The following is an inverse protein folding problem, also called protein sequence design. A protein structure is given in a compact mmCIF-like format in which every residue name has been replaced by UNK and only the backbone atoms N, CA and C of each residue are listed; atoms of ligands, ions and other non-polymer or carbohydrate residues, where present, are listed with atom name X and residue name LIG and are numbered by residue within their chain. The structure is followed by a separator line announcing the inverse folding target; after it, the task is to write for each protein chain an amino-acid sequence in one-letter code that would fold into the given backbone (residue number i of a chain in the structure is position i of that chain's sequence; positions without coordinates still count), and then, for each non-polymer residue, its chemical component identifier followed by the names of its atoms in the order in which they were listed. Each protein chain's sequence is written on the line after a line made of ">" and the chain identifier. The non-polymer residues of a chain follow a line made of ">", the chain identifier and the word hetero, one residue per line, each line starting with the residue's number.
data_IF_309343335930
#
_entry.id   IF_309343335930
#
_cell.length_a   1.000
_cell.length_b   1.000
_cell.length_c   1.000
_cell.angle_alpha   90.00
_cell.angle_beta   90.00
_cell.angle_gamma   90.00
#
_symmetry.space_group_name_H-M   'P 1'
#
loop_
_entity.id
_entity.type
_entity.pdbx_description
1 polymer ?
#
# COMPACT_ATOMS: atom_id res chain seq x y z
N UNK A 1 -14.59 7.99 0.52
CA UNK A 1 -15.76 7.85 -0.73
C UNK A 1 -14.72 7.53 -1.83
N UNK A 2 -14.62 6.40 -2.53
CA UNK A 2 -13.69 6.07 -4.00
C UNK A 2 -13.65 7.59 -4.66
N UNK A 3 -12.66 7.81 -5.80
CA UNK A 3 -12.38 8.91 -6.41
C UNK A 3 -12.84 8.45 -8.13
N UNK A 4 -13.76 9.17 -8.54
CA UNK A 4 -13.78 8.63 -10.13
C UNK A 4 -14.58 7.63 -10.54
N UNK A 5 -14.57 7.58 -11.46
CA UNK A 5 -15.93 6.53 -12.42
C UNK A 5 -14.94 5.86 -13.57
N UNK A 6 -15.39 4.60 -13.82
CA UNK A 6 -16.10 3.94 -12.99
C UNK A 6 -15.84 3.93 -11.30
N UNK A 7 -16.84 3.40 -10.50
CA UNK A 7 -15.95 3.13 -9.00
C UNK A 7 -15.40 1.64 -8.90
N UNK A 8 -14.92 1.51 -7.99
CA UNK A 8 -13.39 0.56 -7.90
C UNK A 8 -13.99 -0.86 -8.54
N UNK A 9 -15.01 -1.49 -7.74
CA UNK A 9 -15.95 -2.41 -7.91
C UNK A 9 -16.30 -2.78 -9.68
N UNK A 10 -16.62 -1.46 -10.54
CA UNK A 10 -16.78 -1.81 -11.65
C UNK A 10 -15.57 -2.20 -12.78
N UNK A 11 -14.00 -1.09 -11.92
CA UNK A 11 -12.96 -1.02 -12.99
C UNK A 11 -12.61 -2.37 -13.25
N UNK A 12 -12.22 -2.19 -15.00
CA UNK A 12 -12.09 -3.53 -15.51
C UNK A 12 -10.00 -2.95 -15.14
N UNK A 13 -9.42 -4.03 -14.96
CA UNK A 13 -7.75 -3.63 -15.03
C UNK A 13 -7.42 -4.14 -16.19
N UNK A 14 -6.35 -3.77 -16.60
CA UNK A 14 -5.34 -4.25 -17.57
C UNK A 14 -4.20 -5.10 -16.55
N UNK A 15 -3.64 -6.49 -17.16
CA UNK A 15 -2.67 -6.73 -16.33
C UNK A 15 -2.05 -7.65 -16.62
N UNK A 16 -0.78 -7.85 -16.64
CA UNK A 16 0.35 -8.43 -16.85
C UNK A 16 1.13 -9.54 -15.60
N UNK A 17 1.20 -10.40 -15.74
CA UNK A 17 2.36 -11.12 -15.20
C UNK A 17 3.57 -11.74 -15.48
N UNK A 18 4.71 -10.75 -14.63
CA UNK A 18 6.29 -11.33 -15.12
C UNK A 18 6.83 -11.28 -14.38
N UNK A 19 8.15 -12.22 -15.09
CA UNK A 19 9.48 -12.29 -14.30
C UNK A 19 10.31 -11.22 -14.56
N UNK A 20 11.08 -10.65 -13.56
CA UNK A 20 12.11 -9.57 -13.80
C UNK A 20 13.13 -10.59 -14.56
N UNK A 21 14.01 -9.62 -15.19
CA UNK A 21 15.37 -10.11 -16.28
C UNK A 21 16.23 -10.81 -15.31
N UNK A 22 16.45 -10.09 -14.06
CA UNK A 22 17.88 -10.69 -13.53
C UNK A 22 17.63 -11.74 -12.57
N UNK A 23 18.41 -12.93 -13.13
CA UNK A 23 18.13 -14.45 -12.39
C UNK A 23 18.03 -14.35 -11.19
N UNK A 24 17.64 -15.13 -10.19
CA UNK A 24 17.17 -14.89 -8.65
C UNK A 24 18.31 -14.83 -8.10
N UNK A 25 19.23 -16.02 -8.36
CA UNK A 25 20.66 -15.90 -7.56
C UNK A 25 21.60 -15.27 -7.69
N UNK A 26 21.02 -13.76 -8.62
CA UNK A 26 21.74 -12.38 -8.26
C UNK A 26 21.66 -11.67 -7.41
N UNK A 27 20.17 -12.06 -6.85
CA UNK A 27 19.35 -10.80 -5.98
C UNK A 27 19.63 -11.58 -4.51
N UNK A 28 20.26 -10.06 -3.90
CA UNK A 28 20.20 -10.72 -2.60
C UNK A 28 18.59 -11.21 -1.89
N UNK A 29 18.83 -12.09 -0.65
CA UNK A 29 17.84 -12.81 -0.33
C UNK A 29 16.32 -11.41 -0.10
N UNK A 30 16.92 -10.44 0.48
CA UNK A 30 16.41 -9.30 1.16
C UNK A 30 16.17 -7.95 0.22
N UNK A 31 16.59 -7.73 -0.57
CA UNK A 31 17.28 -6.55 -0.95
C UNK A 31 16.53 -5.98 -2.23
N UNK A 32 16.30 -7.05 -3.50
CA UNK A 32 16.41 -6.50 -4.45
C UNK A 32 15.03 -6.78 -4.77
N UNK A 33 13.70 -7.88 -4.47
CA UNK A 33 12.59 -7.59 -4.77
C UNK A 33 11.06 -6.72 -3.46
N UNK A 34 11.94 -6.64 -2.51
CA UNK A 34 10.89 -5.41 -1.89
C UNK A 34 11.60 -4.09 -1.95
N UNK A 35 12.78 -4.07 -2.31
CA UNK A 35 12.95 -2.10 -2.19
C UNK A 35 13.38 -1.84 -3.26
N UNK A 36 13.60 -2.68 -4.21
CA UNK A 36 13.89 -1.75 -5.86
C UNK A 36 13.23 -2.13 -6.59
N UNK A 37 13.40 -1.31 -7.72
CA UNK A 37 12.17 -1.55 -8.97
C UNK A 37 13.54 -1.81 -9.39
N UNK A 38 12.93 -3.39 -9.64
CA UNK A 38 13.58 -4.75 -10.58
C UNK A 38 14.02 -4.22 -12.23
N UNK A 39 14.82 -4.75 -13.13
CA UNK A 39 14.67 -4.77 -14.69
C UNK A 39 13.24 -5.82 -15.01
N UNK A 40 12.66 -4.97 -15.74
CA UNK A 40 11.86 -5.33 -16.12
C UNK A 40 11.68 -6.09 -17.69
N UNK A 41 11.59 -7.21 -18.01
CA UNK A 41 11.56 -7.14 -20.03
C UNK A 41 11.05 -6.19 -20.73
N UNK A 42 11.82 -6.14 -21.59
CA UNK A 42 12.13 -5.44 -22.65
C UNK A 42 10.83 -4.61 -23.61
N UNK A 43 10.46 -3.65 -23.21
CA UNK A 43 9.37 -3.20 -23.97
C UNK A 43 8.19 -2.70 -22.96
N UNK A 44 8.24 -3.09 -21.70
CA UNK A 44 7.86 -2.68 -20.63
C UNK A 44 8.07 -1.97 -19.49
N UNK A 45 9.23 -1.44 -19.94
CA UNK A 45 10.09 -0.67 -19.12
C UNK A 45 8.97 0.46 -18.24
N UNK A 46 8.30 1.12 -19.56
CA UNK A 46 7.72 2.66 -19.47
C UNK A 46 6.12 2.44 -18.90
N UNK A 47 5.94 1.25 -18.53
CA UNK A 47 4.35 0.40 -18.34
C UNK A 47 3.37 1.48 -17.43
N UNK A 48 3.89 2.01 -16.38
CA UNK A 48 2.95 2.61 -15.51
C UNK A 48 2.62 4.24 -15.92
N UNK A 49 3.73 4.85 -17.19
CA UNK A 49 3.22 6.07 -17.91
C UNK A 49 1.61 6.00 -18.90
N UNK A 50 1.03 6.99 -18.72
CA UNK A 50 -0.18 6.78 -19.52
C UNK A 50 -0.17 6.88 -20.73
N UNK A 51 0.91 6.30 -21.70
CA UNK A 51 0.83 6.37 -22.87
C UNK A 51 0.71 4.96 -23.39
N UNK A 52 1.17 3.90 -22.42
CA UNK A 52 2.22 3.04 -22.83
C UNK A 52 0.71 2.15 -23.27
N UNK A 53 1.05 1.16 -24.16
CA UNK A 53 0.00 0.23 -24.95
C UNK A 53 -0.30 -0.83 -24.56
N UNK A 54 -1.00 -0.97 -23.41
CA UNK A 54 -1.48 -2.55 -22.42
C UNK A 54 -2.57 -3.07 -23.60
N UNK A 55 -3.03 -3.19 -24.35
CA UNK A 55 -4.23 -3.65 -25.26
C UNK A 55 -4.11 -5.11 -25.25
N UNK A 56 -2.69 -5.87 -25.27
CA UNK A 56 -2.59 -7.34 -25.48
C UNK A 56 -2.13 -7.61 -23.94
N UNK A 57 -2.35 -6.98 -22.99
CA UNK A 57 -2.36 -7.64 -21.32
C UNK A 57 -4.10 -8.27 -21.07
N UNK A 58 -3.70 -8.87 -20.16
CA UNK A 58 -5.07 -9.48 -19.83
C UNK A 58 -5.97 -8.70 -19.07
N UNK A 59 -7.44 -9.03 -19.17
CA UNK A 59 -8.19 -7.69 -18.78
C UNK A 59 -9.08 -8.90 -17.54
N UNK A 60 -9.30 -7.27 -16.42
CA UNK A 60 -10.46 -8.54 -15.14
C UNK A 60 -10.37 -7.65 -14.13
N UNK A 61 -11.21 -7.64 -13.29
CA UNK A 61 -11.80 -7.08 -12.03
C UNK A 61 -10.32 -7.44 -10.80
N UNK A 62 -10.04 -6.38 -10.02
CA UNK A 62 -9.54 -6.56 -8.69
C UNK A 62 -10.40 -7.16 -7.71
N UNK A 63 -10.15 -7.61 -6.44
CA UNK A 63 -8.51 -8.15 -6.14
C UNK A 63 -8.34 -9.02 -7.37
N UNK A 64 -7.00 -9.40 -7.88
CA UNK A 64 -5.94 -9.94 -8.89
C UNK A 64 -5.58 -10.94 -7.70
N UNK A 65 -5.40 -11.78 -7.78
CA UNK A 65 -4.69 -12.81 -6.90
C UNK A 65 -4.30 -14.26 -7.20
N UNK A 66 -3.54 -14.77 -6.31
CA UNK A 66 -2.80 -16.15 -6.52
C UNK A 66 -3.15 -16.96 -5.34
N UNK A 67 -2.98 -18.24 -4.92
CA UNK A 67 -3.01 -19.06 -4.01
C UNK A 67 -4.12 -18.52 -2.85
N UNK A 68 -3.77 -19.17 -1.46
CA UNK A 68 -4.45 -18.90 -0.53
C UNK A 68 -4.05 -18.29 0.10
N UNK A 69 -4.45 -16.88 0.88
CA UNK A 69 -4.03 -15.98 2.22
C UNK A 69 -4.85 -16.27 2.96
N UNK A 70 -3.50 -16.77 4.27
CA UNK A 70 -4.59 -16.75 5.65
C UNK A 70 -3.92 -16.14 6.68
N UNK A 71 -4.40 -15.59 7.44
CA UNK A 71 -3.84 -15.22 8.63
C UNK A 71 -4.89 -14.96 9.66
N UNK A 72 -4.91 -15.23 11.01
CA UNK A 72 -5.91 -14.96 12.00
C UNK A 72 -7.21 -15.31 12.09
N UNK A 73 -7.71 -16.36 11.37
CA UNK A 73 -8.89 -17.10 10.92
C UNK A 73 -9.50 -16.34 9.72
N UNK A 74 -8.83 -15.36 9.29
CA UNK A 74 -9.21 -14.66 7.94
C UNK A 74 -8.34 -15.83 6.68
N UNK A 75 -9.41 -15.71 5.80
CA UNK A 75 -8.62 -16.87 4.58
C UNK A 75 -9.24 -15.48 3.35
N UNK A 76 -8.02 -15.24 2.32
CA UNK A 76 -8.71 -14.58 0.86
C UNK A 76 -8.17 -15.80 -0.01
N UNK A 77 -9.11 -15.88 -0.95
CA UNK A 77 -8.63 -16.78 -2.27
C UNK A 77 -10.38 -16.53 -2.80
N UNK A 78 -9.95 -17.23 -4.12
CA UNK A 78 -10.61 -17.21 -4.80
C UNK A 78 -11.24 -15.44 -5.66
N UNK A 79 -10.10 -15.41 -6.21
CA UNK A 79 -10.33 -14.11 -6.61
C UNK A 79 -11.13 -13.85 -7.64
N UNK A 80 -11.52 -12.54 -8.30
CA UNK A 80 -11.99 -12.27 -9.37
C UNK A 80 -11.11 -12.70 -10.75
N UNK A 81 -9.70 -12.29 -10.47
CA UNK A 81 -8.95 -12.42 -11.71
C UNK A 81 -7.53 -12.81 -11.16
N UNK A 82 -7.31 -14.04 -11.70
CA UNK A 82 -5.81 -14.57 -11.85
C UNK A 82 -4.38 -14.31 -11.78
N UNK A 83 -3.83 -13.91 -11.28
CA UNK A 83 -2.28 -13.43 -11.15
C UNK A 83 -1.41 -14.43 -11.51
N UNK A 84 -1.25 -14.39 -12.41
CA UNK A 84 -0.69 -15.57 -13.54
C UNK A 84 0.91 -15.93 -12.73
N UNK A 85 1.90 -16.53 -13.32
CA UNK A 85 3.00 -17.24 -12.88
C UNK A 85 3.63 -16.24 -12.00
N UNK A 86 3.96 -15.28 -12.84
CA UNK A 86 4.99 -14.62 -12.88
C UNK A 86 5.00 -14.03 -11.78
N UNK A 87 6.26 -13.68 -11.34
CA UNK A 87 6.81 -12.94 -9.87
C UNK A 87 6.30 -11.70 -9.39
N UNK A 88 6.52 -10.85 -10.77
CA UNK A 88 5.66 -9.50 -10.85
C UNK A 88 4.15 -9.63 -11.55
N UNK A 89 3.44 -8.55 -10.75
CA UNK A 89 2.22 -8.15 -11.28
C UNK A 89 2.16 -6.61 -11.67
N UNK A 90 2.03 -6.57 -12.81
CA UNK A 90 1.90 -5.14 -13.04
C UNK A 90 0.73 -4.70 -13.57
N UNK A 91 -0.32 -3.79 -13.00
CA UNK A 91 -1.94 -3.58 -13.28
C UNK A 91 -2.28 -2.06 -13.64
N UNK A 92 -2.86 -1.40 -14.64
CA UNK A 92 -3.81 -0.57 -15.01
C UNK A 92 -4.87 -0.29 -15.00
N UNK A 93 -5.55 1.02 -14.88
CA UNK A 93 -7.15 1.00 -15.08
C UNK A 93 -6.74 2.34 -15.19
N UNK A 94 -7.85 3.17 -15.62
CA UNK A 94 -8.29 4.80 -16.23
C UNK A 94 -9.55 4.54 -15.57
N UNK A 95 -9.82 5.98 -14.89
CA UNK A 95 -10.86 6.38 -14.24
C UNK A 95 -10.95 7.32 -14.10
N UNK A 96 -12.55 8.24 -14.94
CA UNK A 96 -12.42 10.08 -14.90
C UNK A 96 -12.93 10.59 -14.01
N UNK A 97 -12.26 11.44 -13.54
CA UNK A 97 -12.34 12.79 -12.27
C UNK A 97 -13.01 13.64 -12.54
N UNK A 98 -14.71 14.28 -11.80
CA UNK A 98 -15.50 15.02 -11.94
C UNK A 98 -15.18 16.05 -11.70
N UNK A 99 -14.24 16.17 -9.90
CA UNK A 99 -14.06 16.73 -9.29
C UNK A 99 -13.11 16.33 -8.22
N UNK A 100 -12.01 17.12 -8.17
CA UNK A 100 -11.06 16.94 -7.14
C UNK A 100 -11.06 17.86 -5.89
N UNK A 101 -12.07 18.05 -5.36
CA UNK A 101 -12.30 19.14 -3.89
C UNK A 101 -12.44 18.47 -2.75
N UNK A 102 -11.65 17.25 -2.66
CA UNK A 102 -11.80 16.56 -1.16
C UNK A 102 -10.77 17.33 -0.31
N UNK A 103 -10.47 17.42 0.85
CA UNK A 103 -9.91 17.59 1.55
C UNK A 103 -8.53 17.69 1.98
N UNK A 104 -8.73 16.25 1.96
CA UNK A 104 -7.71 15.16 1.78
C UNK A 104 -7.82 13.58 0.77
N UNK A 105 -6.92 12.97 0.72
CA UNK A 105 -7.07 11.61 0.20
C UNK A 105 -5.75 10.42 0.90
N UNK A 106 -6.59 9.43 0.31
CA UNK A 106 -6.18 7.92 0.69
C UNK A 106 -6.05 7.06 -0.58
N UNK A 107 -4.88 5.98 -0.14
CA UNK A 107 -5.46 4.61 -1.12
C UNK A 107 -5.40 4.01 0.05
N UNK A 108 -6.23 3.41 -0.40
CA UNK A 108 -6.76 2.24 0.26
C UNK A 108 -6.21 0.41 -0.99
N UNK A 109 -5.62 0.07 -0.11
CA UNK A 109 -4.71 -1.11 -0.71
C UNK A 109 -4.78 -2.52 -0.19
N UNK A 110 -4.99 -3.68 -0.67
CA UNK A 110 -5.04 -4.90 -0.51
C UNK A 110 -3.83 -5.56 -1.55
N UNK A 111 -2.82 -5.95 -0.48
CA UNK A 111 -1.26 -6.29 -0.98
C UNK A 111 -0.61 -6.66 -0.11
N UNK A 112 -0.31 -8.47 -0.20
CA UNK A 112 0.63 -9.37 0.39
C UNK A 112 1.76 -8.85 0.69
N UNK A 113 2.70 -8.36 -0.40
CA UNK A 113 4.09 -7.96 -0.47
C UNK A 113 4.18 -6.33 -0.81
N UNK A 114 5.18 -6.05 -1.09
CA UNK A 114 5.91 -4.81 -1.11
C UNK A 114 5.26 -4.39 -3.10
N UNK A 115 4.27 -2.87 -2.97
CA UNK A 115 3.90 -2.64 -3.83
C UNK A 115 4.72 -1.23 -3.91
N UNK A 116 4.08 -0.30 -5.09
CA UNK A 116 4.15 0.59 -6.14
C UNK A 116 3.05 1.26 -6.61
N UNK A 117 2.87 2.39 -6.37
CA UNK A 117 1.67 2.97 -6.56
C UNK A 117 1.92 4.13 -7.49
N UNK A 118 1.35 4.26 -8.91
CA UNK A 118 1.93 5.45 -9.68
C UNK A 118 0.40 6.11 -10.07
N UNK A 119 0.43 7.10 -10.00
CA UNK A 119 -0.60 7.91 -10.39
C UNK A 119 -0.29 9.11 -11.83
N UNK A 120 -0.64 8.96 -12.59
CA UNK A 120 -0.58 9.28 -14.60
C UNK A 120 0.95 9.37 -14.69
N UNK A 121 1.80 8.37 -14.58
CA UNK A 121 3.29 7.87 -14.41
C UNK A 121 4.04 8.74 -13.71
N UNK A 122 3.18 8.97 -12.18
CA UNK A 122 4.49 9.43 -11.26
C UNK A 122 3.99 8.45 -10.05
N UNK A 123 5.43 7.81 -9.53
CA UNK A 123 5.17 7.24 -8.39
C UNK A 123 4.62 8.21 -7.10
N UNK A 124 3.42 7.64 -6.56
CA UNK A 124 2.92 8.26 -5.51
C UNK A 124 2.55 7.76 -4.24
N UNK A 125 3.24 6.28 -4.04
CA UNK A 125 3.51 5.39 -2.74
C UNK A 125 4.40 4.33 -2.94
N UNK A 126 5.14 4.12 -2.33
CA UNK A 126 5.71 2.77 -1.97
C UNK A 126 6.16 2.36 -0.79
N UNK A 127 5.43 0.78 -0.96
CA UNK A 127 4.80 0.03 0.47
C UNK A 127 6.78 -1.03 0.22
N UNK A 128 7.48 -1.43 1.02
CA UNK A 128 8.40 -2.45 1.37
C UNK A 128 8.42 -3.79 2.00
N UNK A 129 7.29 -3.57 2.76
CA UNK A 129 7.13 -4.77 3.35
C UNK A 129 5.63 -6.11 3.02
N UNK A 130 5.77 -6.98 3.99
CA UNK A 130 4.53 -7.49 3.77
C UNK A 130 3.36 -7.15 4.57
N UNK A 131 2.51 -7.90 4.16
CA UNK A 131 1.00 -7.79 5.28
C UNK A 131 0.83 -9.07 5.73
N UNK A 132 0.16 -8.92 6.74
CA UNK A 132 0.03 -10.32 7.32
C UNK A 132 -0.94 -10.39 7.12
N UNK A 133 -2.26 -9.70 7.48
CA UNK A 133 -3.60 -9.99 7.66
C UNK A 133 -4.32 -9.66 6.05
N UNK A 134 -4.85 -10.56 5.41
CA UNK A 134 -5.59 -10.48 4.24
C UNK A 134 -6.69 -9.21 4.44
N UNK A 135 -6.65 -8.05 4.89
CA UNK A 135 -7.14 -6.95 4.81
C UNK A 135 -6.55 -5.84 3.67
N UNK A 136 -7.61 -4.55 3.44
CA UNK A 136 -7.39 -3.51 2.95
C UNK A 136 -6.44 -2.49 4.02
N UNK A 137 -5.35 -2.06 4.11
CA UNK A 137 -4.62 -1.42 4.57
C UNK A 137 -4.92 0.38 3.91
N UNK A 138 -4.58 1.05 4.51
CA UNK A 138 -5.39 2.68 4.05
C UNK A 138 -3.94 3.58 4.10
N UNK A 139 -3.35 4.25 3.46
CA UNK A 139 -2.85 5.27 3.57
C UNK A 139 -2.51 6.38 3.06
N UNK A 140 -2.77 7.24 3.86
CA UNK A 140 -3.06 9.07 3.60
C UNK A 140 -1.82 9.46 2.89
N UNK A 141 -2.54 10.09 1.97
CA UNK A 141 -1.31 10.57 1.04
C UNK A 141 -1.10 12.43 0.96
N UNK A 142 0.43 12.67 0.52
CA UNK A 142 1.11 13.91 0.58
C UNK A 142 0.32 14.78 -0.40
N UNK A 143 0.17 15.83 -0.03
CA UNK A 143 -0.56 16.89 -0.91
C UNK A 143 0.09 16.98 -2.17
N UNK A 144 1.62 16.76 -2.40
CA UNK A 144 2.78 16.45 -3.28
C UNK A 144 2.04 15.53 -3.71
N UNK A 145 1.86 14.55 -3.34
CA UNK A 145 1.71 13.35 -4.27
C UNK A 145 0.44 13.21 -4.92
N UNK A 146 -0.46 13.92 -4.54
CA UNK A 146 -2.10 14.01 -5.04
C UNK A 146 -2.53 14.90 -6.16
N UNK A 147 -1.05 15.89 -6.22
CA UNK A 147 -1.01 16.90 -7.71
C UNK A 147 -0.96 16.26 -8.78
N UNK A 148 -0.69 14.93 -8.37
CA UNK A 148 -0.52 14.57 -9.88
C UNK A 148 -2.12 13.56 -10.34
N UNK A 149 -2.98 13.72 -9.52
CA UNK A 149 -4.70 13.54 -9.45
C UNK A 149 -4.92 14.84 -10.57
N UNK A 150 -6.04 14.59 -11.83
CA UNK A 150 -6.38 15.93 -12.07
C UNK A 150 -7.85 15.56 -13.10
N UNK A 151 -8.85 16.47 -13.40
CA UNK A 151 -9.77 16.17 -13.82
C UNK A 151 -9.99 16.05 -15.09
N UNK A 152 -11.04 15.03 -15.38
CA UNK A 152 -11.14 13.94 -16.38
C UNK A 152 -10.33 12.64 -16.27
N UNK A 153 -9.77 12.27 -17.65
CA UNK A 153 -8.97 10.98 -17.18
C UNK A 153 -7.43 10.58 -16.55
N UNK A 154 -7.47 9.89 -15.86
CA UNK A 154 -6.10 9.36 -15.05
C UNK A 154 -6.14 8.24 -15.75
N UNK A 155 -5.16 7.99 -14.97
CA UNK A 155 -4.45 6.73 -15.03
C UNK A 155 -3.80 6.34 -14.08
N UNK A 156 -4.11 4.89 -13.07
CA UNK A 156 -3.83 4.24 -11.94
C UNK A 156 -3.25 3.37 -12.36
N UNK A 157 -1.81 2.83 -12.04
CA UNK A 157 -0.70 2.07 -12.63
C UNK A 157 -0.10 1.41 -11.01
N UNK A 158 -0.29 -0.06 -10.81
CA UNK A 158 0.71 -0.80 -9.49
C UNK A 158 1.24 -1.93 -10.19
N UNK A 159 2.09 -2.07 -8.95
CA UNK A 159 3.13 -3.75 -9.02
C UNK A 159 3.10 -3.60 -8.15
N UNK A 160 2.98 -5.18 -8.17
CA UNK A 160 3.51 -6.25 -6.56
C UNK A 160 4.42 -6.86 -7.28
N UNK A 161 4.90 -7.81 -6.11
CA UNK A 161 5.48 -8.69 -5.87
C UNK A 161 4.75 -10.37 -5.38
N UNK A 162 4.85 -11.06 -5.46
CA UNK A 162 4.07 -12.32 -5.00
C UNK A 162 5.21 -13.06 -3.93
N UNK A 163 6.27 -12.76 -3.89
CA UNK A 163 7.40 -13.32 -2.76
C UNK A 163 8.32 -12.34 -2.00
N UNK A 164 7.86 -12.54 -0.58
CA UNK A 164 9.19 -12.18 0.40
C UNK A 164 10.39 -12.51 0.42
N UNK A 165 10.19 -13.88 0.49
CA UNK A 165 11.43 -14.69 0.23
C UNK A 165 11.14 -15.51 -0.84
N UNK A 166 12.70 -15.86 -1.89
CA UNK A 166 12.42 -16.48 -3.10
C UNK A 166 12.49 -18.18 -2.89
N UNK A 167 12.66 -18.35 -1.49
CA UNK A 167 13.09 -19.83 -1.33
C UNK A 167 11.65 -20.48 -0.37
N UNK A 168 10.55 -19.09 -0.03
CA UNK A 168 9.50 -19.85 0.46
C UNK A 168 8.58 -20.51 -0.66
N UNK A 169 8.27 -22.28 -0.07
CA UNK A 169 7.06 -22.76 -1.06
C UNK A 169 5.71 -22.00 -1.30
N UNK A 170 5.70 -20.89 -0.38
CA UNK A 170 4.32 -20.50 -0.41
C UNK A 170 3.84 -19.03 -1.49
N UNK A 171 2.98 -19.41 -2.72
CA UNK A 171 2.81 -18.54 -3.39
C UNK A 171 1.60 -18.31 -3.49
N UNK A 172 1.33 -17.43 -2.46
CA UNK A 172 0.06 -16.32 -2.42
C UNK A 172 0.47 -14.96 -2.61
N UNK A 173 -0.61 -14.55 -3.17
CA UNK A 173 -0.87 -12.71 -3.67
C UNK A 173 -1.59 -12.22 -3.82
N UNK A 174 -2.41 -11.05 -3.55
CA UNK A 174 -3.17 -10.42 -3.85
C UNK A 174 -3.04 -9.08 -4.13
N UNK A 175 -3.40 -8.58 -4.91
CA UNK A 175 -3.01 -6.66 -5.05
C UNK A 175 -4.96 -6.12 -5.78
N UNK A 176 -4.91 -5.25 -4.74
CA UNK A 176 -6.11 -4.31 -5.18
C UNK A 176 -5.87 -2.70 -4.93
N UNK A 177 -6.01 -2.38 -5.35
CA UNK A 177 -5.78 -0.48 -4.60
C UNK A 177 -7.16 0.71 -5.73
N UNK A 178 -7.37 1.66 -4.82
CA UNK A 178 -8.13 2.55 -4.82
C UNK A 178 -8.22 4.30 -4.24
N UNK A 179 -8.13 5.04 -4.98
CA UNK A 179 -7.75 6.12 -4.73
C UNK A 179 -9.04 6.62 -3.45
N UNK A 180 -9.47 7.29 -2.22
CA UNK A 180 -10.22 7.84 -1.90
C UNK A 180 -10.17 9.01 -1.48
N UNK A 181 -11.35 10.23 -1.55
CA UNK A 181 -11.55 11.48 -1.20
C UNK A 181 -11.74 11.46 0.37
N UNK A 182 -11.81 12.01 1.26
CA UNK A 182 -11.85 12.68 2.27
C UNK A 182 -12.14 13.75 2.62
N UNK A 183 -13.73 14.47 2.75
CA UNK A 183 -13.98 15.78 3.11
C UNK A 183 -14.21 15.70 4.58
N UNK A 184 -14.15 17.19 5.15
CA UNK A 184 -14.42 17.53 6.36
C UNK A 184 -15.27 17.00 6.76
N UNK A 185 -16.79 16.76 6.56
CA UNK A 185 -17.52 15.98 6.98
C UNK A 185 -17.53 14.58 7.40
N UNK A 186 -16.49 13.98 6.27
CA UNK A 186 -16.61 12.47 6.28
C UNK A 186 -15.80 12.58 7.55
N UNK A 187 -14.68 13.54 7.77
CA UNK A 187 -13.55 13.41 8.65
C UNK A 187 -14.61 13.54 10.41
N UNK A 188 -15.08 14.40 10.12
CA UNK A 188 -16.03 15.02 11.36
C UNK A 188 -17.11 13.95 11.78
N UNK A 189 -17.69 13.22 10.91
CA UNK A 189 -18.64 11.90 10.97
C UNK A 189 -17.33 10.30 12.41
N UNK A 190 -15.94 10.53 11.26
CA UNK A 190 -15.23 9.65 11.68
C UNK A 190 -14.94 9.81 13.25
N UNK A 191 -14.38 11.26 13.28
CA UNK A 191 -14.27 12.02 14.87
C UNK A 191 -15.27 11.44 16.12
N UNK A 192 -16.81 11.76 15.78
CA UNK A 192 -18.04 11.47 16.53
C UNK A 192 -18.23 10.12 16.82
N UNK A 193 -17.95 9.24 15.89
CA UNK A 193 -17.94 7.60 16.21
C UNK A 193 -16.61 7.38 16.77
N UNK A 194 -15.66 8.15 16.74
CA UNK A 194 -14.06 7.45 17.32
C UNK A 194 -14.55 8.04 19.00
N UNK A 195 -15.58 9.39 19.25
CA UNK A 195 -16.22 9.42 20.46
C UNK A 195 -16.93 8.73 21.69
N UNK A 196 -17.50 7.87 20.31
CA UNK A 196 -18.57 7.13 21.33
C UNK A 196 -17.73 5.63 21.68
N UNK A 197 -16.21 5.44 20.90
CA UNK A 197 -16.13 4.35 21.02
C UNK A 197 -14.87 4.34 22.17
N UNK A 198 -14.34 5.86 22.40
CA UNK A 198 -13.02 5.99 22.96
C UNK A 198 -13.11 6.89 23.93
N UNK A 199 -12.81 6.87 25.04
CA UNK A 199 -12.69 7.97 26.12
C UNK A 199 -11.78 9.53 25.52
N UNK A 200 -11.82 10.14 25.56
CA UNK A 200 -10.72 11.30 26.11
C UNK A 200 -9.47 11.33 26.16
N UNK A 201 -9.28 10.93 26.87
CA UNK A 201 -7.72 9.51 27.70
C UNK A 201 -7.29 9.01 26.59
N UNK A 202 -7.71 7.86 26.02
CA UNK A 202 -7.73 7.12 25.01
C UNK A 202 -7.18 7.53 23.78
N UNK A 203 -8.41 8.72 23.43
CA UNK A 203 -7.99 9.72 22.32
C UNK A 203 -6.59 10.08 22.52
N UNK A 204 -6.33 10.67 23.29
CA UNK A 204 -4.99 11.63 23.94
C UNK A 204 -3.80 10.49 24.14
N UNK A 205 -3.94 9.39 24.54
CA UNK A 205 -2.94 8.35 24.49
C UNK A 205 -2.79 8.07 23.02
N UNK A 206 -3.60 7.90 22.38
CA UNK A 206 -3.38 7.63 20.43
C UNK A 206 -2.91 8.24 19.93
N UNK A 207 -2.67 9.68 20.08
CA UNK A 207 -2.14 10.52 19.73
C UNK A 207 -0.46 10.49 19.46
N UNK A 208 -0.39 10.18 18.57
CA UNK A 208 1.32 10.01 18.03
C UNK A 208 1.64 8.72 18.45
N UNK A 209 1.30 7.50 18.57
CA UNK A 209 1.09 6.40 18.58
C UNK A 209 1.18 5.74 17.15
N UNK A 210 2.11 4.99 17.06
CA UNK A 210 2.37 4.27 15.45
C UNK A 210 1.38 3.04 15.96
N UNK A 211 0.84 2.84 14.52
CA UNK A 211 -0.46 1.59 13.87
C UNK A 211 0.70 0.20 14.14
N UNK A 212 1.86 0.76 13.79
CA UNK A 212 3.08 -0.27 13.68
C UNK A 212 3.21 -1.45 14.87
N UNK A 213 2.68 -2.93 14.86
CA UNK A 213 2.54 -3.74 15.82
C UNK A 213 4.25 -4.61 16.49
N UNK A 214 5.14 -3.51 15.47
CA UNK A 214 6.47 -3.84 15.96
C UNK A 214 7.66 -2.94 16.83
N UNK A 215 8.27 -3.24 17.39
CA UNK A 215 9.14 -2.39 18.56
C UNK A 215 8.74 -1.19 19.37
N UNK A 216 8.04 -1.47 19.83
CA UNK A 216 7.26 -0.85 21.01
C UNK A 216 6.11 0.52 20.15
N UNK A 217 5.66 -0.42 19.32
CA UNK A 217 4.17 -0.04 17.96
C UNK A 217 5.11 1.46 17.63
N UNK A 218 6.71 1.74 17.57
CA UNK A 218 7.23 2.83 17.16
C UNK A 218 6.54 4.59 17.40
N UNK A 219 5.98 4.27 18.57
CA UNK A 219 5.51 5.43 19.73
C UNK A 219 6.98 6.87 19.89
N UNK A 220 6.80 7.67 19.49
CA UNK A 220 7.63 8.77 19.81
C UNK A 220 7.16 8.90 21.43
N UNK A 221 5.87 9.16 21.71
CA UNK A 221 5.89 8.72 23.62
C UNK A 221 6.77 7.78 24.09
N UNK A 222 6.41 6.61 23.68
CA UNK A 222 7.29 5.69 24.15
C UNK A 222 8.84 6.29 24.10
N UNK A 223 9.44 6.46 23.09
CA UNK A 223 10.79 6.51 22.83
C UNK A 223 11.53 7.98 24.09
N UNK A 224 10.29 8.85 24.21
CA UNK A 224 10.15 10.36 24.55
C UNK A 224 10.56 9.62 26.13
N UNK A 225 9.67 8.81 26.96
CA UNK A 225 9.68 8.16 28.27
C UNK A 225 11.08 7.18 28.58
N UNK A 226 11.11 6.71 27.43
CA UNK A 226 12.62 5.86 27.61
C UNK A 226 13.79 6.67 27.76
N UNK A 227 13.43 7.56 26.43
CA UNK A 227 14.99 8.36 26.42
C UNK A 227 15.16 9.65 28.50
N UNK A 228 13.88 9.73 28.64
CA UNK A 228 14.04 10.83 29.98
C UNK A 228 14.35 9.79 31.40
N UNK A 229 14.06 8.03 31.31
CA UNK A 229 14.08 7.65 32.03
C UNK A 229 15.81 7.04 32.33
N UNK A 230 16.52 6.88 30.92
CA UNK A 230 17.71 6.71 31.01
C UNK A 230 18.55 8.09 31.72
N UNK A 231 18.13 9.47 30.97
CA UNK A 231 18.63 10.26 31.09
C UNK A 231 18.69 10.55 32.74
N UNK A 232 17.79 10.31 33.19
CA UNK A 232 17.34 10.46 34.79
C UNK A 232 18.35 9.74 35.82
N UNK A 233 18.06 8.26 35.33
CA UNK A 233 19.46 7.00 35.72
C UNK A 233 20.95 7.51 35.77
N UNK A 234 21.03 7.96 34.67
CA UNK A 234 22.70 8.25 34.41
C UNK A 234 22.93 9.60 35.66
N UNK A 235 21.53 10.16 35.56
CA UNK A 235 22.12 11.55 36.29
C UNK A 235 22.40 11.09 37.87
N UNK A 236 21.76 10.55 37.90
CA UNK A 236 21.58 9.91 39.36
C UNK A 236 22.47 9.41 39.90
N UNK A 237 23.38 8.06 38.82
CA UNK A 237 24.61 7.65 38.84
C UNK A 237 25.85 8.90 38.98
N UNK A 238 25.60 9.81 38.64
CA UNK A 238 27.09 10.65 38.30
C UNK A 238 26.83 11.49 39.42
N UNK A 239 25.74 11.57 40.38
CA UNK A 239 25.57 12.12 41.86
C UNK A 239 25.90 11.55 43.01
N UNK A 240 26.22 10.50 42.71
CA UNK A 240 26.48 8.83 43.99
C UNK A 240 27.63 9.07 43.66
N UNK A 241 28.55 8.93 43.11
CA UNK A 241 30.23 9.45 43.16
C UNK A 241 30.75 10.76 43.23
#
# INVERSE_FOLDING_TARGET
>A
KPVGKPLPEERIWRFASVDATEKKDKLKKYDARRFRDVTLPAGIENWHLPQFDDSKWAEGKAPIGKGSWKHSGITLKNFPSTWGEGEFLLMRTTFEVEDTHYDSYRIAVLARQGFHVYLNGQKIHTYIWWQDKPQYSSVVLEKEMINHLKKGKNVLAVSANDQYDPDSPEHYAALDVQIEGITKADQEKLDLALEEVLSARDREALKGASNGGYHYFGSAKIFAQMGKAFAEAIANQLKSK
#
